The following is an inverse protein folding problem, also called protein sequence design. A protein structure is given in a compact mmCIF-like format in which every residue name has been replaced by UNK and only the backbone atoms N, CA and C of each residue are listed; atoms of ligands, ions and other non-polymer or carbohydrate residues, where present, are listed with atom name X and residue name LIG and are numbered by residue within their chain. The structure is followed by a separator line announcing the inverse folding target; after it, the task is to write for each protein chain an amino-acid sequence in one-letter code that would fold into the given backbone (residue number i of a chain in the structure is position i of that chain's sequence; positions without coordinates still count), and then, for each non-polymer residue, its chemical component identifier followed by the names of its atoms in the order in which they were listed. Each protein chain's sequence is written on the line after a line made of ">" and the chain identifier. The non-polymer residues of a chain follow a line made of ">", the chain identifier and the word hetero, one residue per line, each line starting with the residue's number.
data_IF_043121611785
#
_entry.id   IF_043121611785
#
_cell.length_a   1.000
_cell.length_b   1.000
_cell.length_c   1.000
_cell.angle_alpha   90.00
_cell.angle_beta   90.00
_cell.angle_gamma   90.00
#
_symmetry.space_group_name_H-M   'P 1'
#
loop_
_entity.id
_entity.type
_entity.pdbx_description
1 polymer ?
#
# COMPACT_ATOMS: atom_id res chain seq x y z
N UNK A 1 -12.29 18.76 3.88
CA UNK A 1 -11.77 17.65 4.08
C UNK A 1 -9.71 17.88 3.73
N UNK A 2 -8.58 18.06 4.33
CA UNK A 2 -7.17 17.90 4.12
C UNK A 2 -6.92 17.21 3.27
N UNK A 3 -7.16 17.35 1.94
CA UNK A 3 -6.49 16.09 1.00
C UNK A 3 -5.44 15.27 1.53
N UNK A 4 -4.99 14.18 2.13
CA UNK A 4 -4.27 13.08 2.54
C UNK A 4 -3.39 13.62 1.84
N UNK A 5 -1.97 14.17 2.48
CA UNK A 5 -0.62 14.05 1.68
C UNK A 5 0.14 13.20 1.27
N UNK A 6 -0.05 12.71 -0.10
CA UNK A 6 0.63 11.05 -0.79
C UNK A 6 2.05 11.50 -0.37
N UNK A 7 2.23 10.40 0.64
CA UNK A 7 3.38 10.20 1.25
C UNK A 7 4.56 9.80 0.29
N UNK A 8 5.73 10.21 -0.44
CA UNK A 8 6.89 9.53 -1.23
C UNK A 8 7.49 9.34 -0.11
N UNK A 9 8.27 7.84 -0.41
CA UNK A 9 8.84 6.90 0.16
C UNK A 9 10.14 6.59 -1.06
N UNK A 10 11.01 6.70 -0.89
CA UNK A 10 12.38 6.29 -1.55
C UNK A 10 13.09 4.82 -1.20
N UNK A 11 13.22 4.21 -2.20
CA UNK A 11 13.06 2.58 -2.16
C UNK A 11 14.59 2.27 -3.07
N UNK A 12 15.41 1.51 -3.47
CA UNK A 12 16.47 0.94 -3.41
C UNK A 12 16.54 -0.35 -4.45
N UNK A 13 16.56 -0.35 -5.65
CA UNK A 13 16.94 -1.88 -6.20
C UNK A 13 17.80 -2.14 -6.93
N UNK A 14 18.26 -3.73 -6.86
CA UNK A 14 19.83 -3.94 -7.99
C UNK A 14 18.72 -3.82 -9.19
N UNK A 15 19.90 -3.72 -10.06
CA UNK A 15 19.82 -3.90 -11.83
C UNK A 15 19.02 -5.05 -12.25
N UNK A 16 18.97 -5.98 -11.43
CA UNK A 16 17.97 -7.15 -11.85
C UNK A 16 16.62 -6.96 -12.21
N UNK A 17 15.83 -6.59 -10.34
CA UNK A 17 14.69 -6.02 -10.44
C UNK A 17 14.26 -4.81 -11.26
N UNK A 18 15.18 -3.61 -11.23
CA UNK A 18 14.93 -2.59 -12.10
C UNK A 18 14.37 -2.90 -13.96
N UNK A 19 15.39 -4.22 -14.25
CA UNK A 19 14.76 -4.74 -15.92
C UNK A 19 13.39 -5.63 -15.42
N UNK A 20 13.42 -5.97 -14.71
CA UNK A 20 12.23 -6.93 -14.09
C UNK A 20 11.05 -5.76 -14.22
N UNK A 21 11.06 -4.78 -13.35
CA UNK A 21 9.84 -3.58 -13.26
C UNK A 21 9.55 -2.86 -14.64
N UNK A 22 10.55 -2.50 -15.32
CA UNK A 22 10.10 -1.93 -16.89
C UNK A 22 9.79 -2.81 -17.72
N UNK A 23 9.88 -4.23 -17.56
CA UNK A 23 9.47 -5.37 -18.59
C UNK A 23 8.07 -5.79 -18.43
N UNK A 24 7.36 -5.19 -17.13
CA UNK A 24 5.99 -4.65 -16.10
C UNK A 24 5.46 -3.94 -16.80
N UNK A 25 5.57 -2.75 -17.31
CA UNK A 25 5.47 -1.30 -17.76
C UNK A 25 4.18 -1.83 -18.70
N UNK A 26 4.06 -2.44 -19.80
CA UNK A 26 3.33 -2.57 -20.62
C UNK A 26 2.00 -3.43 -20.19
N UNK A 27 1.62 -4.11 -18.85
CA UNK A 27 0.96 -4.38 -18.06
C UNK A 27 0.20 -3.78 -16.87
N UNK A 28 0.99 -3.22 -16.21
CA UNK A 28 1.17 -2.31 -15.00
C UNK A 28 0.76 -1.20 -14.77
N UNK A 29 1.50 -0.23 -15.86
CA UNK A 29 1.38 1.08 -15.75
C UNK A 29 1.90 1.90 -16.75
N UNK A 30 2.12 3.01 -16.60
CA UNK A 30 3.09 3.87 -17.73
C UNK A 30 4.54 4.07 -17.55
N UNK A 31 4.59 4.47 -15.70
CA UNK A 31 5.75 4.66 -15.13
C UNK A 31 6.10 3.35 -14.08
N UNK A 32 7.77 3.29 -13.91
CA UNK A 32 8.25 2.54 -12.82
C UNK A 32 7.06 2.79 -11.57
N UNK A 33 7.29 3.63 -11.02
CA UNK A 33 6.50 4.22 -9.76
C UNK A 33 4.62 3.60 -10.06
N UNK A 34 4.55 3.80 -10.86
CA UNK A 34 3.00 3.39 -10.85
C UNK A 34 2.80 1.47 -11.54
N UNK A 35 3.63 0.99 -11.58
CA UNK A 35 4.08 -0.27 -11.60
C UNK A 35 4.00 -1.00 -10.38
N UNK A 36 5.27 -0.38 -9.39
CA UNK A 36 5.45 -0.47 -8.21
C UNK A 36 4.01 -0.69 -7.11
N UNK A 37 3.26 0.44 -7.51
CA UNK A 37 2.19 0.93 -6.90
C UNK A 37 1.20 -0.19 -7.17
N UNK A 38 0.90 -0.77 -8.23
CA UNK A 38 -0.07 -1.46 -8.87
C UNK A 38 0.20 -2.78 -8.37
N UNK A 39 1.69 -3.49 -8.56
CA UNK A 39 2.06 -4.36 -7.88
C UNK A 39 1.84 -4.85 -6.49
N UNK A 40 2.53 -3.88 -5.28
CA UNK A 40 2.20 -3.50 -4.03
C UNK A 40 0.44 -3.69 -4.08
N UNK A 41 0.32 -3.01 -4.23
CA UNK A 41 -1.55 -3.09 -4.03
C UNK A 41 -2.64 -4.54 -4.18
N UNK A 42 -1.55 -5.04 -5.83
CA UNK A 42 -2.20 -6.64 -5.91
C UNK A 42 -2.15 -7.85 -4.83
N UNK A 43 -0.69 -7.62 -4.69
CA UNK A 43 0.18 -8.05 -3.41
C UNK A 43 -1.02 -8.12 -1.88
N UNK A 44 -1.26 -6.64 -1.46
CA UNK A 44 -1.63 -7.02 -0.40
C UNK A 44 -3.17 -6.69 -0.32
N UNK A 45 -3.78 -6.82 -1.69
CA UNK A 45 -5.47 -7.41 -2.08
C UNK A 45 -5.90 -8.79 -1.98
N UNK A 46 -4.17 -9.60 -2.33
CA UNK A 46 -4.46 -11.48 -2.05
C UNK A 46 -3.73 -11.53 -0.79
N UNK A 47 -2.96 -10.78 0.06
CA UNK A 47 -2.15 -11.72 1.24
C UNK A 47 -3.06 -10.98 1.98
N UNK A 48 -4.03 -9.72 2.50
CA UNK A 48 -4.56 -8.87 3.21
C UNK A 48 -5.88 -9.84 3.27
N UNK A 49 -5.75 -10.95 4.00
CA UNK A 49 -6.70 -11.82 5.32
C UNK A 49 -6.73 -11.22 6.42
N UNK A 50 -7.33 -11.24 7.06
CA UNK A 50 -7.53 -11.05 8.40
C UNK A 50 -6.23 -11.26 9.31
N UNK A 51 -5.66 -12.87 9.25
CA UNK A 51 -4.26 -13.17 9.44
C UNK A 51 -3.23 -12.72 9.10
N UNK A 52 -3.02 -12.45 7.54
CA UNK A 52 -1.90 -11.67 7.33
C UNK A 52 -1.46 -10.30 8.10
N UNK A 53 -2.07 -9.69 8.66
CA UNK A 53 -2.63 -8.21 9.05
C UNK A 53 -2.27 -8.47 10.38
N UNK A 54 -2.60 -9.74 10.70
CA UNK A 54 -2.15 -9.85 12.65
C UNK A 54 -0.70 -10.36 12.59
N UNK A 55 -0.37 -11.00 11.78
CA UNK A 55 1.50 -11.24 11.52
C UNK A 55 2.14 -9.91 11.13
N UNK A 56 1.61 -9.18 10.07
CA UNK A 56 2.29 -7.91 10.13
C UNK A 56 2.37 -6.93 10.74
N UNK A 57 1.43 -7.04 11.84
CA UNK A 57 1.08 -6.35 13.21
C UNK A 57 1.95 -6.91 13.83
N UNK A 58 2.54 -8.09 14.63
CA UNK A 58 3.58 -8.86 14.97
C UNK A 58 4.24 -8.64 15.14
N UNK A 59 4.84 -8.80 13.64
CA UNK A 59 6.11 -8.25 13.20
C UNK A 59 6.37 -6.87 13.25
N UNK A 60 5.38 -6.28 13.50
CA UNK A 60 5.96 -4.76 13.67
C UNK A 60 6.42 -3.96 12.18
N UNK A 61 5.87 -4.61 11.19
CA UNK A 61 5.68 -4.08 9.82
C UNK A 61 4.89 -2.97 9.62
N UNK A 62 3.56 -3.17 10.44
CA UNK A 62 2.67 -2.07 10.15
C UNK A 62 2.32 -1.48 11.19
N UNK A 63 1.77 -0.41 11.43
CA UNK A 63 0.76 0.29 12.20
C UNK A 63 -0.38 0.59 11.79
N UNK A 64 -1.33 0.00 12.21
CA UNK A 64 -2.93 0.51 11.60
C UNK A 64 -3.72 1.38 12.29
N UNK A 65 -3.62 2.88 12.07
CA UNK A 65 -4.42 3.59 13.71
C UNK A 65 -5.83 3.51 12.74
N UNK A 66 -6.38 3.21 13.86
CA UNK A 66 -7.60 2.90 13.99
C UNK A 66 -8.81 3.89 13.89
N UNK A 67 -8.93 4.71 13.05
CA UNK A 67 -9.68 6.21 13.73
C UNK A 67 -11.05 5.49 14.02
N UNK A 68 -11.30 5.71 15.28
CA UNK A 68 -12.74 5.55 16.14
C UNK A 68 -13.66 6.73 15.25
N UNK A 69 -14.38 6.41 14.68
CA UNK A 69 -15.78 7.21 14.52
C UNK A 69 -16.51 7.52 15.42
N UNK A 70 -16.32 8.61 15.93
CA UNK A 70 -17.35 9.14 16.89
C UNK A 70 -18.62 9.60 16.25
N UNK A 71 -19.84 8.36 16.82
CA UNK A 71 -20.83 8.65 16.39
C UNK A 71 -21.19 9.79 16.93
N UNK A 72 -21.95 10.86 16.04
CA UNK A 72 -22.78 11.58 15.93
C UNK A 72 -24.33 11.16 16.44
N UNK A 73 -24.46 11.22 17.46
CA UNK A 73 -26.20 11.11 18.27
C UNK A 73 -26.27 12.21 17.65
N UNK A 74 -27.21 12.82 16.79
CA UNK A 74 -27.93 13.95 16.60
C UNK A 74 -29.31 13.27 17.61
N UNK A 75 -29.62 14.76 18.17
CA UNK A 75 -30.87 14.48 18.95
C UNK A 75 -31.91 14.70 18.52
N UNK A 76 -33.00 14.75 18.74
CA UNK A 76 -34.85 15.22 18.03
C UNK A 76 -34.56 16.45 19.20
#
# INVERSE_FOLDING_TARGET
>A
MPATRKQTKSVRFDDIHLRILEGLTPFYGSTSAEVIRNIVLLWLHENIGGETIDELKRMGAIRLEVRKREGKKQKH
#
